data_IF_655679302320
#
_entry.id   IF_655679302320
#
_cell.length_a   1.000
_cell.length_b   1.000
_cell.length_c   1.000
_cell.angle_alpha   90.00
_cell.angle_beta   90.00
_cell.angle_gamma   90.00
#
_symmetry.space_group_name_H-M   'P 1'
#
loop_
_entity.id
_entity.type
_entity.pdbx_description
1 polymer ?
#
# COMPACT_ATOMS: atom_id res chain seq x y z
N UNK A 1 -21.67 8.31 7.08
CA UNK A 1 -21.18 7.72 8.66
C UNK A 1 -21.53 8.19 9.56
N UNK A 2 -22.63 8.09 10.59
CA UNK A 2 -23.03 8.85 11.76
C UNK A 2 -21.50 8.66 12.78
N UNK A 3 -21.63 9.12 13.72
CA UNK A 3 -20.83 8.81 15.03
C UNK A 3 -20.52 7.49 15.53
N UNK A 4 -21.94 6.68 15.63
CA UNK A 4 -21.90 5.16 15.77
C UNK A 4 -21.45 4.33 14.72
N UNK A 5 -21.69 4.71 13.21
CA UNK A 5 -21.34 3.89 12.20
C UNK A 5 -19.66 3.81 11.98
N UNK A 6 -18.87 5.06 12.36
CA UNK A 6 -17.28 4.91 12.71
C UNK A 6 -17.52 4.06 14.32
N UNK A 7 -17.96 4.14 15.02
CA UNK A 7 -17.26 3.33 16.48
C UNK A 7 -17.45 1.77 15.90
N UNK A 8 -18.67 1.35 15.37
CA UNK A 8 -19.04 0.24 14.95
C UNK A 8 -17.80 -0.32 14.15
N UNK A 9 -17.77 0.83 12.72
CA UNK A 9 -16.31 -0.10 12.02
C UNK A 9 -15.19 0.12 12.80
N UNK A 10 -14.94 1.16 13.42
CA UNK A 10 -13.90 0.35 14.50
C UNK A 10 -13.69 -0.91 15.10
N UNK A 11 -14.75 -1.09 15.92
CA UNK A 11 -15.30 -2.59 16.02
C UNK A 11 -14.63 -3.73 15.67
N UNK A 12 -15.48 -3.56 14.32
CA UNK A 12 -15.36 -4.51 13.36
C UNK A 12 -14.11 -4.91 12.47
N UNK A 13 -13.21 -3.37 12.12
CA UNK A 13 -11.84 -3.83 11.97
C UNK A 13 -10.71 -4.68 13.13
N UNK A 14 -11.10 -4.23 14.64
CA UNK A 14 -10.93 -5.08 15.79
C UNK A 14 -10.63 -6.42 16.05
N UNK A 15 -12.16 -6.61 15.96
CA UNK A 15 -13.07 -8.38 15.74
C UNK A 15 -12.13 -8.65 14.20
N UNK A 16 -12.40 -8.26 13.32
CA UNK A 16 -11.94 -9.14 12.15
C UNK A 16 -10.31 -9.26 12.36
N UNK A 17 -9.60 -8.79 13.41
CA UNK A 17 -8.14 -8.71 13.13
C UNK A 17 -7.57 -10.30 14.48
N UNK A 18 -8.42 -9.87 15.31
CA UNK A 18 -8.51 -10.81 16.65
C UNK A 18 -8.93 -12.37 15.68
N UNK A 19 -10.05 -11.89 15.11
CA UNK A 19 -10.29 -13.51 14.40
C UNK A 19 -9.02 -14.11 13.24
N UNK A 20 -8.53 -13.13 12.99
CA UNK A 20 -7.42 -13.46 11.67
C UNK A 20 -6.50 -14.48 12.75
N UNK A 21 -5.84 -14.02 13.42
CA UNK A 21 -5.40 -13.81 14.63
C UNK A 21 -5.39 -15.52 15.45
N UNK A 22 -6.92 -15.42 15.77
CA UNK A 22 -6.99 -16.71 15.90
C UNK A 22 -7.33 -17.86 15.43
N UNK A 23 -7.03 -17.78 13.67
CA UNK A 23 -7.65 -18.71 12.86
C UNK A 23 -6.29 -18.86 12.32
N UNK A 24 -4.91 -18.57 13.28
CA UNK A 24 -3.64 -18.33 12.83
C UNK A 24 -3.11 -17.93 11.51
N UNK A 25 -3.81 -16.91 11.00
CA UNK A 25 -2.51 -16.36 10.13
C UNK A 25 -1.80 -15.45 10.47
N UNK A 26 -0.51 -14.64 10.09
CA UNK A 26 0.71 -14.39 10.74
C UNK A 26 0.66 -12.76 10.79
N UNK A 27 -0.79 -12.07 10.76
CA UNK A 27 -1.18 -10.60 10.50
C UNK A 27 -1.77 -10.10 9.56
N UNK A 28 -2.23 -9.16 9.42
CA UNK A 28 -3.36 -8.41 8.74
C UNK A 28 -2.87 -7.06 8.10
N UNK A 29 -3.04 -6.98 6.85
CA UNK A 29 -3.14 -5.94 5.57
C UNK A 29 -4.48 -5.09 5.79
N UNK A 30 -4.32 -3.40 6.45
CA UNK A 30 -5.50 -3.12 6.64
C UNK A 30 -5.41 -2.14 5.47
N UNK A 31 -6.53 -1.82 4.64
CA UNK A 31 -6.84 -1.22 3.35
C UNK A 31 -6.95 0.39 2.84
N UNK A 32 -5.71 1.10 3.34
CA UNK A 32 -6.09 2.26 3.31
C UNK A 32 -5.26 2.98 2.13
N UNK A 33 -5.87 2.53 0.66
CA UNK A 33 -5.48 3.28 -0.32
C UNK A 33 -6.36 3.06 -1.23
N UNK A 34 -6.43 3.38 -2.46
CA UNK A 34 -7.34 3.77 -3.90
C UNK A 34 -8.48 3.88 -3.68
N UNK A 35 -8.75 5.17 -2.27
CA UNK A 35 -10.42 5.41 -2.38
C UNK A 35 -11.10 4.78 -1.59
N UNK A 36 -10.63 3.50 -0.94
CA UNK A 36 -11.24 2.96 0.08
C UNK A 36 -11.44 3.70 1.26
N UNK A 37 -12.46 2.74 2.57
CA UNK A 37 -12.66 3.78 3.65
C UNK A 37 -12.12 4.52 3.89
N UNK A 38 -10.64 3.91 4.88
CA UNK A 38 -9.58 4.52 5.40
C UNK A 38 -8.77 5.84 4.33
N UNK A 39 -9.04 5.00 3.59
CA UNK A 39 -8.35 6.69 2.08
C UNK A 39 -9.49 7.57 2.50
N UNK A 40 -10.47 7.06 2.27
CA UNK A 40 -11.55 8.20 2.17
C UNK A 40 -11.32 9.38 3.35
N UNK A 41 -11.13 8.94 4.32
CA UNK A 41 -11.14 9.68 5.70
C UNK A 41 -9.88 10.69 5.29
N UNK A 42 -8.81 10.02 4.74
CA UNK A 42 -7.64 10.80 4.55
C UNK A 42 -7.86 12.37 3.75
N UNK A 43 -8.56 11.90 2.50
CA UNK A 43 -8.52 12.55 1.38
C UNK A 43 -9.13 13.91 1.93
N UNK A 44 -9.17 15.09 1.46
CA UNK A 44 -9.87 16.39 1.56
C UNK A 44 -10.94 16.53 1.15
N UNK A 45 -10.93 16.24 -0.55
CA UNK A 45 -12.13 16.40 -1.30
C UNK A 45 -13.47 15.63 -0.90
N UNK A 46 -12.90 14.32 -0.24
CA UNK A 46 -14.32 13.53 0.14
C UNK A 46 -14.68 13.26 1.45
N UNK A 47 -13.80 13.84 2.66
CA UNK A 47 -14.05 13.92 4.07
C UNK A 47 -14.08 15.24 4.72
N UNK A 48 -15.59 16.11 3.75
CA UNK A 48 -16.13 17.18 4.32
C UNK A 48 -16.44 17.25 5.74
N UNK A 49 -16.34 16.60 6.85
CA UNK A 49 -16.72 16.70 8.07
C UNK A 49 -16.17 17.68 8.56
N UNK A 50 -17.29 18.20 9.51
CA UNK A 50 -17.02 19.27 10.67
C UNK A 50 -16.88 18.46 12.11
N UNK A 51 -16.98 17.18 12.17
CA UNK A 51 -16.72 16.61 13.51
C UNK A 51 -15.19 16.58 13.54
N UNK A 52 -14.90 15.40 14.64
CA UNK A 52 -13.92 15.50 15.15
C UNK A 52 -13.08 14.05 14.12
N UNK A 53 -13.73 13.78 13.27
CA UNK A 53 -12.52 12.95 11.90
C UNK A 53 -12.73 13.58 10.66
N UNK A 54 -13.15 14.70 10.62
CA UNK A 54 -13.07 15.38 9.26
C UNK A 54 -11.38 16.74 9.72
N UNK A 55 -11.28 17.48 9.21
CA UNK A 55 -10.38 18.38 9.63
C UNK A 55 -9.69 19.42 7.96
N UNK A 56 -8.83 20.27 8.13
CA UNK A 56 -8.13 20.75 7.04
C UNK A 56 -6.91 19.95 6.65
N UNK A 57 -6.20 19.55 7.84
CA UNK A 57 -4.94 18.80 7.61
C UNK A 57 -5.22 17.55 7.60
N UNK A 58 -4.05 16.88 7.15
CA UNK A 58 -4.42 15.12 7.07
C UNK A 58 -3.84 14.60 8.47
N UNK A 59 -3.12 14.86 9.18
CA UNK A 59 -3.31 14.81 10.61
C UNK A 59 -4.31 14.54 11.01
N UNK A 60 -5.25 15.69 11.30
CA UNK A 60 -6.61 15.57 11.85
C UNK A 60 -7.85 14.63 11.08
N UNK A 61 -7.66 14.25 9.96
CA UNK A 61 -8.10 13.54 9.12
C UNK A 61 -7.74 12.37 9.03
N UNK A 62 -6.63 11.64 9.85
CA UNK A 62 -6.22 10.40 10.26
C UNK A 62 -6.65 9.96 11.61
N UNK A 63 -7.74 10.72 12.29
CA UNK A 63 -7.88 10.58 13.44
C UNK A 63 -8.78 8.92 13.13
N UNK A 64 -9.50 8.82 12.13
CA UNK A 64 -10.19 7.18 11.92
C UNK A 64 -9.09 6.07 11.79
N UNK A 65 -7.92 6.45 11.32
CA UNK A 65 -6.97 5.21 11.07
C UNK A 65 -6.03 4.85 12.14
N UNK A 66 -6.08 6.04 13.11
CA UNK A 66 -5.18 6.41 14.41
C UNK A 66 -6.17 5.43 15.33
N UNK A 67 -7.39 5.65 15.15
CA UNK A 67 -8.43 4.71 16.31
C UNK A 67 -9.12 3.23 15.73
N UNK A 68 -8.45 2.65 14.58
CA UNK A 68 -8.44 1.91 14.01
C UNK A 68 -7.29 0.62 14.44
N UNK A 69 -6.27 1.43 14.53
CA UNK A 69 -4.48 0.79 14.65
C UNK A 69 -4.94 0.52 16.07
N UNK A 70 -5.42 1.32 16.86
CA UNK A 70 -5.17 1.23 18.53
C UNK A 70 -6.49 -0.06 18.86
N UNK A 71 -7.64 0.39 18.52
CA UNK A 71 -8.30 -0.91 18.90
C UNK A 71 -8.21 -2.39 18.17
N UNK A 72 -7.35 -2.02 16.96
CA UNK A 72 -6.36 -3.74 16.30
C UNK A 72 -5.47 -4.18 17.50
N UNK A 73 -4.82 -3.25 18.09
CA UNK A 73 -3.68 -3.00 19.19
C UNK A 73 -3.90 -4.04 20.47
N UNK A 74 -5.68 -2.91 20.83
CA UNK A 74 -6.34 -3.58 22.12
C UNK A 74 -6.11 -5.37 22.41
N UNK A 75 -6.45 -5.86 20.49
CA UNK A 75 -7.07 -7.23 20.85
C UNK A 75 -6.33 -8.43 20.42
N UNK A 76 -5.18 -7.70 19.45
CA UNK A 76 -4.34 -8.63 19.22
C UNK A 76 -3.02 -8.69 19.63
N UNK A 77 -2.07 -10.02 20.02
CA UNK A 77 -0.81 -9.73 20.66
C UNK A 77 0.45 -9.15 19.88
N UNK A 78 1.02 -8.38 20.81
CA UNK A 78 2.25 -7.57 20.60
C UNK A 78 3.13 -7.93 19.64
N UNK A 79 3.25 -9.49 19.33
CA UNK A 79 3.96 -9.72 18.17
C UNK A 79 3.53 -9.77 16.88
N UNK A 80 2.04 -9.23 16.71
CA UNK A 80 1.10 -9.85 15.43
C UNK A 80 1.29 -8.73 14.46
N UNK A 81 1.79 -8.62 13.29
CA UNK A 81 2.18 -8.00 12.51
C UNK A 81 0.67 -6.97 11.77
N UNK A 82 0.69 -5.59 11.95
CA UNK A 82 -0.37 -5.07 11.10
C UNK A 82 0.27 -4.42 10.41
N UNK A 83 0.11 -4.14 9.11
CA UNK A 83 0.34 -3.91 7.68
C UNK A 83 -0.66 -2.54 7.32
N UNK A 84 -0.05 -1.78 6.75
CA UNK A 84 -1.00 0.05 6.12
C UNK A 84 -0.52 -0.06 5.08
N UNK A 85 -1.58 -0.54 4.27
CA UNK A 85 -1.33 -0.50 2.41
C UNK A 85 -2.17 1.06 2.39
N UNK A 86 -1.05 1.78 1.70
CA UNK A 86 -1.39 3.15 1.48
C UNK A 86 -1.02 3.48 0.10
N UNK A 87 -1.68 4.99 -0.63
CA UNK A 87 -1.83 5.32 -1.99
C UNK A 87 -1.62 6.77 -1.45
N UNK A 88 -0.87 7.87 -1.94
CA UNK A 88 -0.81 9.28 -2.03
C UNK A 88 -2.04 9.86 -3.71
N UNK A 89 -2.22 8.74 -4.78
CA UNK A 89 -2.54 8.95 -6.08
C UNK A 89 -3.90 8.65 -5.70
N UNK A 90 -4.82 9.43 -6.97
CA UNK A 90 -5.88 8.50 -6.94
C UNK A 90 -6.46 8.17 -8.57
N UNK A 91 -7.28 6.97 -8.77
CA UNK A 91 -7.55 6.49 -9.87
C UNK A 91 -8.05 7.55 -10.89
N UNK A 92 -8.73 8.67 -10.71
CA UNK A 92 -8.86 9.90 -11.57
C UNK A 92 -7.88 10.76 -11.68
N UNK A 93 -7.37 10.93 -10.58
CA UNK A 93 -5.89 12.34 -10.64
C UNK A 93 -4.66 11.40 -10.24
N UNK A 94 -3.59 10.94 -10.90
CA UNK A 94 -2.97 10.22 -10.36
C UNK A 94 -1.16 11.53 -9.95
N UNK A 95 -1.76 12.71 -10.06
CA UNK A 95 -0.99 13.98 -9.40
C UNK A 95 -1.29 13.85 -8.15
N UNK A 96 -2.30 13.55 -7.34
CA UNK A 96 -2.79 13.79 -5.88
C UNK A 96 -2.27 13.06 -5.39
N UNK A 97 -1.80 14.08 -4.35
CA UNK A 97 -1.11 13.80 -3.31
C UNK A 97 -1.59 13.71 -1.50
N UNK A 98 -1.89 12.37 -0.83
CA UNK A 98 -2.19 12.82 0.17
C UNK A 98 -1.48 13.91 1.34
N UNK A 99 0.16 13.60 1.33
CA UNK A 99 1.19 14.11 1.73
C UNK A 99 1.91 15.39 0.42
N UNK A 100 1.69 16.35 0.80
CA UNK A 100 2.23 17.60 -0.18
C UNK A 100 3.70 17.31 -0.44
N UNK A 101 3.96 17.31 0.97
CA UNK A 101 5.81 17.41 0.88
C UNK A 101 6.39 15.98 1.75
N UNK A 102 7.72 15.69 1.80
CA UNK A 102 8.34 14.68 2.48
C UNK A 102 8.33 15.00 3.91
N UNK A 103 8.16 16.07 4.59
CA UNK A 103 7.99 16.55 5.79
C UNK A 103 6.62 16.26 6.58
N UNK A 104 5.66 16.38 5.43
CA UNK A 104 4.16 16.02 5.44
C UNK A 104 3.77 14.63 5.53
N UNK A 105 4.90 13.56 5.03
CA UNK A 105 4.26 12.37 4.80
C UNK A 105 5.08 11.85 6.06
N UNK A 106 6.39 12.25 6.51
CA UNK A 106 6.60 12.46 7.68
C UNK A 106 5.82 12.46 8.66
N UNK A 107 5.47 13.15 9.06
CA UNK A 107 4.61 13.71 10.16
C UNK A 107 3.36 12.62 10.29
N UNK A 108 2.53 12.28 8.88
CA UNK A 108 1.50 11.08 8.88
C UNK A 108 1.70 9.99 8.93
N UNK A 109 3.06 9.33 8.34
CA UNK A 109 3.35 7.92 8.56
C UNK A 109 3.95 8.03 10.57
N UNK A 110 4.65 8.59 10.54
CA UNK A 110 5.04 8.95 11.95
C UNK A 110 3.77 8.90 13.00
N UNK A 111 2.73 9.15 13.07
CA UNK A 111 0.82 9.53 13.66
C UNK A 111 0.91 8.13 13.53
N UNK A 112 0.94 7.39 12.46
CA UNK A 112 0.65 5.86 12.06
C UNK A 112 1.33 4.97 12.79
N UNK A 113 3.01 5.01 12.54
CA UNK A 113 3.64 4.13 13.36
C UNK A 113 3.41 4.67 15.10
N UNK A 114 3.07 5.61 15.60
CA UNK A 114 2.96 5.64 16.58
C UNK A 114 1.77 5.09 17.17
N UNK A 115 0.31 5.18 16.31
CA UNK A 115 -0.84 4.29 17.04
C UNK A 115 -0.57 2.86 16.28
N UNK A 116 0.61 2.07 16.25
CA UNK A 116 0.87 0.85 15.79
C UNK A 116 1.00 0.35 14.70
N UNK A 117 1.05 0.86 13.73
CA UNK A 117 1.49 0.52 12.33
C UNK A 117 2.90 -0.15 12.52
N UNK A 118 3.51 -1.41 12.01
CA UNK A 118 4.74 -2.41 11.42
C UNK A 118 5.24 -1.83 10.61
N UNK A 119 4.53 -2.28 9.52
CA UNK A 119 4.88 -1.72 8.39
C UNK A 119 4.08 -1.13 7.19
N UNK A 120 4.81 -0.52 6.18
CA UNK A 120 3.79 0.16 5.44
C UNK A 120 4.17 -0.70 3.42
N UNK A 121 2.43 -0.80 3.49
CA UNK A 121 2.57 -0.84 1.43
C UNK A 121 2.14 -0.21 0.90
N UNK A 122 3.36 0.30 0.22
CA UNK A 122 2.99 1.67 -0.09
C UNK A 122 2.90 1.20 -2.26
N UNK A 123 1.50 1.65 -2.30
CA UNK A 123 0.90 1.40 -3.95
C UNK A 123 1.40 2.87 -4.64
N UNK A 124 2.22 2.73 -5.70
CA UNK A 124 1.80 3.27 -6.76
C UNK A 124 1.70 2.97 -8.09
N UNK A 125 1.72 3.38 -9.15
CA UNK A 125 1.35 3.40 -10.76
C UNK A 125 2.40 2.42 -11.11
N UNK A 126 3.72 3.21 -10.84
CA UNK A 126 4.95 1.98 -10.98
C UNK A 126 6.41 2.04 -10.29
N UNK A 127 6.39 0.92 -9.61
CA UNK A 127 7.87 1.31 -8.86
C UNK A 127 8.93 2.43 -8.78
N UNK A 128 9.07 2.52 -10.01
CA UNK A 128 10.41 3.01 -10.26
C UNK A 128 9.76 4.94 -10.37
N UNK A 129 8.68 5.11 -10.28
CA UNK A 129 8.19 6.73 -10.35
C UNK A 129 8.67 7.50 -8.95
N UNK A 130 9.47 8.29 -9.00
CA UNK A 130 9.55 9.20 -7.82
C UNK A 130 8.37 10.01 -7.27
N UNK A 131 8.40 9.65 -5.70
CA UNK A 131 7.19 10.46 -5.03
C UNK A 131 7.18 11.79 -5.02
N UNK A 132 8.11 11.96 -5.11
CA UNK A 132 8.52 13.71 -4.45
C UNK A 132 9.59 13.79 -6.09
N UNK A 133 9.50 13.93 -6.99
CA UNK A 133 10.32 14.67 -8.11
C UNK A 133 11.23 15.69 -8.04
N UNK A 134 10.93 16.66 -7.24
CA UNK A 134 10.71 17.98 -7.10
C UNK A 134 12.02 18.14 -6.09
N UNK A 135 12.12 16.68 -5.28
CA UNK A 135 13.02 16.99 -4.27
C UNK A 135 14.17 15.67 -4.48
N UNK A 136 13.76 14.49 -4.82
CA UNK A 136 14.39 13.62 -5.36
C UNK A 136 13.55 12.86 -6.25
N UNK A 137 14.64 12.92 -7.68
CA UNK A 137 14.14 12.26 -8.66
C UNK A 137 13.80 10.89 -8.73
N UNK A 138 14.56 10.02 -8.07
CA UNK A 138 14.72 8.49 -7.99
C UNK A 138 13.87 8.13 -6.95
N UNK A 139 13.64 8.67 -5.72
CA UNK A 139 12.77 7.62 -5.00
C UNK A 139 11.87 7.90 -4.70
N UNK A 140 11.14 6.45 -4.51
CA UNK A 140 9.78 6.28 -4.75
C UNK A 140 9.19 5.95 -3.47
N UNK A 141 7.65 5.60 -3.43
CA UNK A 141 6.85 5.84 -2.02
C UNK A 141 7.24 5.10 -0.92
N UNK A 142 7.68 3.92 -1.21
CA UNK A 142 8.31 3.22 -0.55
C UNK A 142 9.42 3.29 0.17
N UNK A 143 10.44 3.94 -0.53
CA UNK A 143 11.82 4.51 -0.33
C UNK A 143 11.57 5.57 0.68
N UNK A 144 10.25 6.76 0.50
CA UNK A 144 10.31 7.88 1.15
C UNK A 144 10.35 7.33 2.73
N UNK A 145 9.09 6.83 2.41
CA UNK A 145 8.41 6.14 4.09
C UNK A 145 9.88 5.52 4.55
N UNK A 146 10.39 4.40 4.22
CA UNK A 146 11.63 3.27 4.75
C UNK A 146 12.60 4.56 5.32
N UNK A 147 13.05 5.92 4.34
CA UNK A 147 13.86 7.12 4.80
C UNK A 147 12.97 7.91 6.08
N UNK A 148 12.22 7.93 6.16
CA UNK A 148 11.41 8.72 7.36
C UNK A 148 11.10 8.06 8.74
N UNK A 149 10.95 6.14 8.33
CA UNK A 149 10.30 5.95 8.94
C UNK A 149 11.15 4.70 10.40
N UNK A 150 11.74 4.14 9.19
CA UNK A 150 12.57 3.39 9.79
C UNK A 150 12.00 1.84 9.56
N UNK A 151 10.53 2.13 9.49
CA UNK A 151 9.80 0.62 9.26
C UNK A 151 10.06 0.23 8.59
N UNK A 152 9.41 -1.32 8.80
CA UNK A 152 9.26 -2.39 7.07
C UNK A 152 8.28 -1.66 6.15
N UNK A 153 9.01 -1.17 4.83
CA UNK A 153 8.30 -1.14 3.84
C UNK A 153 7.93 -1.85 2.44
N UNK A 154 7.13 -2.01 2.13
CA UNK A 154 6.63 -2.69 0.92
C UNK A 154 6.19 -1.81 -0.65
N UNK A 155 7.61 -2.01 -1.92
CA UNK A 155 6.73 -1.25 -2.71
C UNK A 155 5.64 -2.17 -3.64
N UNK A 156 5.40 -1.64 -4.56
CA UNK A 156 4.29 -2.48 -5.38
C UNK A 156 4.12 -1.38 -6.66
N UNK A 157 3.97 -1.23 -7.80
CA UNK A 157 3.60 -0.91 -8.65
C UNK A 157 4.23 -1.37 -10.29
N UNK A 158 3.80 -1.83 -11.09
CA UNK A 158 3.99 -2.77 -12.51
C UNK A 158 5.42 -3.45 -12.52
N UNK A 159 5.64 -4.25 -11.23
CA UNK A 159 6.16 -5.10 -10.91
C UNK A 159 6.56 -6.28 -11.51
N UNK A 160 7.92 -6.26 -12.67
CA UNK A 160 7.48 -7.36 -14.00
C UNK A 160 7.29 -7.36 -15.08
N UNK A 161 6.62 -6.02 -15.07
CA UNK A 161 5.29 -5.61 -16.75
C UNK A 161 5.42 -3.71 -16.83
N UNK A 162 6.10 -4.10 -18.15
CA UNK A 162 6.05 -2.82 -19.14
C UNK A 162 4.98 -1.79 -18.74
N UNK A 163 3.57 -2.23 -18.84
CA UNK A 163 2.56 -1.56 -18.76
C UNK A 163 1.97 -1.17 -17.14
N UNK A 164 1.12 -0.34 -16.78
CA UNK A 164 0.75 -0.03 -15.85
C UNK A 164 -0.84 -0.64 -15.51
N UNK A 165 -1.36 -0.70 -13.88
CA UNK A 165 -2.58 -1.86 -13.86
C UNK A 165 -4.07 -1.32 -14.45
N UNK A 166 -3.78 -0.05 -14.96
CA UNK A 166 -5.07 0.35 -15.79
C UNK A 166 -5.13 0.05 -17.16
N UNK A 167 -4.28 -0.06 -17.81
CA UNK A 167 -3.83 -0.36 -19.62
C UNK A 167 -4.35 -2.01 -19.17
N UNK A 168 -3.84 -2.82 -17.89
CA UNK A 168 -4.25 -4.32 -17.79
C UNK A 168 -5.76 -4.26 -17.88
N UNK A 169 -6.54 -3.34 -17.15
CA UNK A 169 -7.45 -3.06 -16.91
C UNK A 169 -8.80 -2.71 -17.86
N UNK A 170 -8.03 -2.45 -19.10
CA UNK A 170 -8.43 -1.74 -20.27
C UNK A 170 -8.33 -2.81 -21.07
N UNK A 171 -8.17 -4.25 -20.95
CA UNK A 171 -8.32 -5.17 -21.42
C UNK A 171 -6.39 -5.39 -22.35
N UNK A 172 -5.44 -4.77 -22.32
CA UNK A 172 -4.09 -4.58 -23.26
C UNK A 172 -2.90 -5.86 -22.46
N UNK A 173 -2.77 -6.58 -23.60
CA UNK A 173 -1.47 -7.23 -23.10
C UNK A 173 -0.58 -6.49 -21.96
N UNK A 174 0.44 -6.86 -20.58
CA UNK A 174 1.69 -6.28 -20.34
C UNK A 174 3.02 -6.88 -20.89
N UNK A 175 3.75 -6.53 -21.16
CA UNK A 175 4.96 -7.24 -21.46
C UNK A 175 5.35 -7.25 -20.27
N UNK A 176 6.28 -8.64 -20.08
CA UNK A 176 7.56 -8.55 -19.27
C UNK A 176 8.41 -7.69 -19.15
N UNK A 177 8.72 -7.30 -18.04
CA UNK A 177 9.53 -6.30 -17.81
C UNK A 177 11.06 -6.53 -17.08
N UNK A 178 12.38 -6.16 -17.52
CA UNK A 178 13.27 -6.55 -16.89
C UNK A 178 13.02 -6.11 -14.75
N UNK A 179 14.14 -7.03 -14.66
CA UNK A 179 14.10 -6.96 -13.23
C UNK A 179 14.79 -6.48 -12.52
N UNK A 180 16.10 -5.85 -12.92
CA UNK A 180 17.41 -5.30 -12.70
C UNK A 180 17.46 -4.35 -11.70
N UNK A 181 16.62 -3.07 -12.17
CA UNK A 181 16.57 -1.76 -11.51
C UNK A 181 15.69 -2.04 -10.40
N UNK A 182 14.63 -2.73 -10.23
CA UNK A 182 13.97 -3.30 -8.79
C UNK A 182 14.61 -3.81 -8.09
N UNK A 183 15.64 -5.52 -8.24
CA UNK A 183 16.53 -6.15 -7.55
C UNK A 183 17.96 -5.14 -6.92
N UNK A 184 18.42 -3.79 -8.07
CA UNK A 184 19.53 -3.30 -7.56
C UNK A 184 18.68 -2.36 -6.61
N UNK A 185 17.49 -1.93 -6.38
CA UNK A 185 16.75 -0.79 -5.11
C UNK A 185 16.55 -1.54 -3.87
N UNK A 186 16.48 -2.95 -4.33
CA UNK A 186 15.81 -3.95 -2.85
C UNK A 186 17.48 -4.13 -2.66
N UNK A 187 18.42 -4.29 -3.19
CA UNK A 187 19.74 -4.44 -2.62
C UNK A 187 20.70 -3.30 -2.20
N UNK A 188 19.80 -2.29 -2.08
CA UNK A 188 20.29 -1.12 -1.55
C UNK A 188 20.00 -0.33 -0.72
N UNK A 189 18.45 -1.22 0.30
CA UNK A 189 17.54 -1.27 1.14
C UNK A 189 16.56 -0.25 0.82
N UNK A 190 16.29 -0.25 -0.39
CA UNK A 190 15.62 1.40 -0.33
C UNK A 190 14.31 1.22 0.02
N UNK A 191 13.95 -0.34 -0.15
CA UNK A 191 12.43 -0.64 0.44
C UNK A 191 12.82 -2.20 0.70
N UNK A 192 12.14 -3.12 1.81
CA UNK A 192 12.61 -4.11 2.46
C UNK A 192 11.81 -5.39 1.61
N UNK A 193 10.56 -4.85 1.02
CA UNK A 193 9.91 -6.37 0.57
C UNK A 193 8.97 -5.49 -0.94
N UNK A 194 8.63 -6.53 -1.67
CA UNK A 194 8.43 -6.43 -3.22
C UNK A 194 6.71 -7.00 -3.25
N UNK A 195 5.81 -6.33 -3.28
CA UNK A 195 4.69 -6.99 -3.79
C UNK A 195 4.35 -7.30 -5.20
N UNK A 196 3.97 -8.32 -5.63
CA UNK A 196 3.79 -8.94 -6.34
C UNK A 196 2.14 -9.22 -7.25
N UNK A 197 1.73 -8.71 -7.89
CA UNK A 197 -0.06 -8.92 -8.15
C UNK A 197 -0.03 -9.75 -9.50
N UNK A 198 -0.25 -8.92 -10.59
CA UNK A 198 -1.02 -9.41 -11.92
C UNK A 198 0.14 -10.60 -12.66
N UNK A 199 1.79 -10.33 -11.95
CA UNK A 199 2.13 -11.62 -12.92
C UNK A 199 2.69 -12.89 -11.77
N UNK A 200 1.81 -13.01 -11.05
CA UNK A 200 1.98 -14.32 -10.34
C UNK A 200 0.39 -14.70 -11.12
N UNK A 201 -0.45 -13.71 -11.56
CA UNK A 201 -1.85 -14.59 -11.72
C UNK A 201 -1.49 -15.09 -13.13
N UNK A 202 -0.63 -14.79 -13.77
CA UNK A 202 -0.13 -15.56 -15.20
C UNK A 202 0.90 -16.53 -14.50
N UNK A 203 1.84 -16.70 -13.54
CA UNK A 203 2.62 -17.64 -13.93
C UNK A 203 2.97 -17.73 -12.46
N UNK A 204 2.26 -18.82 -12.02
CA UNK A 204 2.35 -19.21 -10.29
C UNK A 204 3.96 -20.02 -10.11
N UNK A 205 4.48 -19.96 -10.97
CA UNK A 205 5.82 -20.69 -10.83
C UNK A 205 6.93 -19.22 -10.91
N UNK A 206 6.60 -17.89 -11.26
CA UNK A 206 7.02 -16.35 -11.33
C UNK A 206 8.50 -16.58 -10.63
N UNK A 207 8.11 -16.84 -9.34
CA UNK A 207 9.23 -16.27 -7.89
C UNK A 207 10.30 -17.02 -8.36
N UNK A 208 9.49 -18.86 -8.25
CA UNK A 208 11.16 -19.45 -8.73
C UNK A 208 11.65 -19.57 -10.06
N UNK A 209 11.36 -19.21 -10.62
CA UNK A 209 11.85 -18.55 -12.13
C UNK A 209 12.46 -17.29 -11.96
N UNK A 210 12.25 -16.34 -11.40
CA UNK A 210 12.99 -15.25 -11.37
C UNK A 210 14.67 -15.95 -10.15
N UNK A 211 14.11 -16.48 -9.45
CA UNK A 211 15.19 -17.43 -7.88
C UNK A 211 16.06 -18.05 -9.01
N UNK A 212 15.55 -18.42 -10.20
CA UNK A 212 16.85 -19.53 -10.77
C UNK A 212 17.32 -19.25 -12.27
N UNK A 213 17.06 -17.50 -12.31
CA UNK A 213 17.82 -16.63 -13.34
C UNK A 213 16.69 -17.34 -15.45
N UNK A 214 15.59 -18.19 -14.21
CA UNK A 214 15.08 -18.65 -16.15
C UNK A 214 13.59 -17.60 -16.32
N UNK A 215 14.54 -16.29 -16.37
CA UNK A 215 13.67 -14.59 -16.40
C UNK A 215 12.88 -14.99 -17.92
N UNK A 216 13.70 -15.40 -18.67
CA UNK A 216 13.20 -15.84 -20.18
C UNK A 216 11.54 -16.41 -20.14
N UNK A 217 11.89 -17.47 -19.50
CA UNK A 217 10.77 -18.25 -19.12
C UNK A 217 8.88 -17.83 -18.62
N UNK A 218 9.12 -16.80 -17.99
CA UNK A 218 8.68 -15.90 -17.68
C UNK A 218 7.36 -15.12 -18.44
N UNK A 219 6.20 -15.90 -18.50
CA UNK A 219 4.90 -15.28 -19.67
C UNK A 219 4.57 -13.42 -19.50
N UNK A 220 3.73 -13.43 -20.31
CA UNK A 220 3.27 -12.11 -20.39
C UNK A 220 2.35 -12.43 -19.66
N UNK A 221 1.94 -11.16 -19.40
CA UNK A 221 0.22 -10.95 -18.54
C UNK A 221 -0.46 -10.45 -19.67
N UNK A 222 -1.71 -11.30 -19.56
CA UNK A 222 -2.81 -11.37 -20.59
C UNK A 222 -3.85 -10.93 -20.07
N UNK A 223 -4.92 -10.39 -19.88
CA UNK A 223 -6.37 -10.45 -19.23
C UNK A 223 -6.90 -12.08 -19.20
N UNK A 224 -6.56 -12.53 -20.03
CA UNK A 224 -7.62 -14.25 -20.01
C UNK A 224 -7.02 -14.82 -18.40
N UNK A 225 -5.72 -14.10 -17.55
CA UNK A 225 -5.20 -14.87 -16.70
C UNK A 225 -6.41 -14.33 -15.33
N UNK A 226 -7.37 -13.75 -15.63
CA UNK A 226 -8.81 -12.82 -14.66
C UNK A 226 -9.31 -14.39 -15.01
N UNK A 227 -9.91 -14.97 -16.27
CA UNK A 227 -10.71 -15.71 -16.58
C UNK A 227 -10.48 -17.42 -16.06
N UNK A 228 -9.03 -17.77 -15.39
CA UNK A 228 -8.80 -18.79 -14.45
C UNK A 228 -8.86 -18.90 -13.04
N UNK A 229 -9.26 -17.55 -12.49
CA UNK A 229 -9.55 -17.45 -11.32
C UNK A 229 -11.34 -17.63 -10.71
N UNK A 230 -11.10 -18.99 -9.95
CA UNK A 230 -12.75 -19.48 -9.54
C UNK A 230 -13.49 -18.98 -8.37
#
# INVERSE_FOLDING_TARGET
MSKSDVADTIDAFARAAADAERLGFDGVELHGGHGYLINQFFSEDLNQRSDGYGGSTLLERSRFAVEVLKAIRSVVTPGFPVILRLSQWKPKDFRARLAGTPAALEEWLGLLVNAGADAFHLSQPAYWQPAFPEVDATLNLAGWAKKVTGVTTITVGSVGLRSDVYDSFAGKDAQSAPLDDLLARLGRGEFDLVAIGRALLQDAAWLEKVRQGRVDEIENFTPKAFLTLD
#
